data_IF_368234078512
#
_entry.id   IF_368234078512
#
_cell.length_a   1.000
_cell.length_b   1.000
_cell.length_c   1.000
_cell.angle_alpha   90.00
_cell.angle_beta   90.00
_cell.angle_gamma   90.00
#
_symmetry.space_group_name_H-M   'P 1'
#
loop_
_entity.id
_entity.type
_entity.pdbx_description
1 polymer ?
#
# COMPACT_ATOMS: atom_id res chain seq x y z
N UNK A 1 4.08 -2.40 1.50
CA UNK A 1 2.61 -2.85 1.41
C UNK A 1 3.01 -4.16 2.31
N UNK A 2 3.56 -5.57 1.55
CA UNK A 2 3.56 -6.84 2.01
C UNK A 2 4.41 -6.77 3.62
N UNK A 3 5.81 -6.27 3.41
CA UNK A 3 6.30 -5.85 4.75
C UNK A 3 5.41 -5.63 5.46
N UNK A 4 4.52 -4.21 5.67
CA UNK A 4 4.08 -3.78 6.80
C UNK A 4 2.80 -4.72 7.07
N UNK A 5 2.11 -5.09 5.87
CA UNK A 5 0.93 -6.39 6.33
C UNK A 5 1.81 -7.42 7.12
N UNK A 6 2.73 -7.80 6.81
CA UNK A 6 3.38 -9.16 7.05
C UNK A 6 3.10 -8.66 8.64
N UNK A 7 4.81 -7.82 8.81
CA UNK A 7 5.04 -7.05 10.09
C UNK A 7 4.09 -7.18 11.25
N UNK A 8 2.68 -5.96 10.57
CA UNK A 8 1.89 -5.73 11.47
C UNK A 8 0.27 -6.86 12.11
N UNK A 9 0.61 -7.72 11.02
CA UNK A 9 -0.16 -8.79 11.42
C UNK A 9 0.76 -9.76 12.50
N UNK A 10 2.02 -9.63 12.54
CA UNK A 10 2.83 -10.51 13.15
C UNK A 10 2.92 -9.94 14.90
N UNK A 11 2.64 -8.34 14.63
CA UNK A 11 2.90 -7.66 15.63
C UNK A 11 1.26 -7.45 16.47
N UNK A 12 0.42 -7.46 15.63
CA UNK A 12 -0.95 -7.94 16.63
C UNK A 12 -1.56 -8.99 16.54
N UNK A 13 -1.80 -9.98 15.42
CA UNK A 13 -2.58 -11.07 15.83
C UNK A 13 -1.39 -12.79 15.29
N UNK A 14 0.30 -12.34 15.62
CA UNK A 14 1.00 -13.65 15.74
C UNK A 14 1.69 -14.18 14.61
N UNK A 15 2.43 -14.53 14.62
CA UNK A 15 3.28 -15.26 13.86
C UNK A 15 2.54 -15.90 12.68
N UNK A 16 2.20 -17.06 13.52
CA UNK A 16 1.28 -17.89 12.24
C UNK A 16 0.20 -17.05 11.67
N UNK A 17 -0.49 -16.37 11.97
CA UNK A 17 -1.15 -15.58 11.27
C UNK A 17 -0.83 -14.81 10.20
N UNK A 18 0.74 -14.43 10.44
CA UNK A 18 1.13 -13.40 9.62
C UNK A 18 1.60 -14.05 8.04
N UNK A 19 2.11 -15.56 8.71
CA UNK A 19 2.54 -16.75 7.67
C UNK A 19 1.43 -16.78 7.23
N UNK A 20 0.21 -16.93 7.49
CA UNK A 20 -1.23 -17.37 6.36
C UNK A 20 -1.28 -16.24 5.31
N UNK A 21 -1.16 -14.73 5.62
CA UNK A 21 -1.60 -13.67 5.03
C UNK A 21 -0.30 -13.56 4.49
N UNK A 22 1.05 -13.77 4.63
CA UNK A 22 2.64 -13.83 3.94
C UNK A 22 1.94 -14.76 2.70
N UNK A 23 1.29 -16.39 2.85
CA UNK A 23 1.51 -17.35 1.77
C UNK A 23 0.17 -16.29 0.71
N UNK A 24 -0.65 -16.23 0.87
CA UNK A 24 -1.56 -15.36 0.58
C UNK A 24 -1.50 -14.05 -0.64
N UNK A 25 -0.93 -13.35 0.21
CA UNK A 25 -0.27 -12.64 -0.84
C UNK A 25 0.80 -12.83 -1.48
N UNK A 26 1.25 -13.64 -1.55
CA UNK A 26 2.43 -14.48 -2.37
C UNK A 26 1.92 -15.00 -3.20
N UNK A 27 0.74 -15.92 -3.56
CA UNK A 27 0.49 -16.49 -4.74
C UNK A 27 -0.12 -16.00 -5.52
N UNK A 28 0.24 -15.90 -6.67
CA UNK A 28 0.05 -15.18 -7.98
C UNK A 28 -0.90 -15.51 -8.31
N UNK A 29 -1.84 -16.79 -8.32
CA UNK A 29 -2.86 -17.26 -8.68
C UNK A 29 -4.08 -16.07 -7.60
N UNK A 30 -3.76 -15.52 -6.97
CA UNK A 30 -5.01 -14.52 -5.87
C UNK A 30 -4.06 -13.05 -6.00
N UNK A 31 -3.27 -12.59 -6.25
CA UNK A 31 -2.00 -11.62 -6.51
C UNK A 31 -1.78 -11.15 -7.33
N UNK A 32 -2.10 -10.36 -7.49
CA UNK A 32 -0.90 -10.02 -9.03
C UNK A 32 0.56 -8.69 -8.43
N UNK A 33 1.86 -9.24 -8.76
CA UNK A 33 2.72 -7.74 -7.59
C UNK A 33 3.14 -6.54 -8.30
N UNK A 34 2.56 -5.49 -8.83
CA UNK A 34 3.30 -4.24 -9.15
C UNK A 34 4.30 -4.05 -8.30
N UNK A 35 5.73 -4.04 -9.15
CA UNK A 35 6.87 -3.75 -8.42
C UNK A 35 7.28 -2.30 -8.54
N UNK A 36 8.24 -1.83 -7.70
CA UNK A 36 8.77 -0.56 -7.62
C UNK A 36 9.75 -0.40 -8.75
N UNK A 37 9.98 0.33 -9.74
CA UNK A 37 11.49 0.62 -10.55
C UNK A 37 11.84 1.52 -10.10
N UNK A 38 13.03 1.74 -11.06
CA UNK A 38 13.75 3.18 -10.72
C UNK A 38 12.74 4.47 -10.89
N UNK A 39 11.76 4.22 -11.99
CA UNK A 39 11.51 5.29 -11.85
C UNK A 39 10.40 5.74 -10.71
N UNK A 40 10.02 4.69 -10.18
CA UNK A 40 9.17 5.29 -8.95
C UNK A 40 9.65 5.33 -7.86
N UNK A 41 10.96 5.53 -7.56
CA UNK A 41 11.89 5.69 -6.48
C UNK A 41 11.78 7.23 -6.23
N UNK A 42 11.77 8.15 -6.85
CA UNK A 42 11.97 9.63 -6.74
C UNK A 42 10.18 10.32 -6.51
N UNK A 43 9.63 9.97 -7.57
CA UNK A 43 8.12 10.48 -7.16
C UNK A 43 6.99 10.28 -5.99
N UNK A 44 7.18 9.52 -4.83
CA UNK A 44 6.87 9.06 -3.76
C UNK A 44 7.52 10.00 -2.76
N UNK A 45 8.75 10.09 -2.55
CA UNK A 45 9.72 11.01 -1.76
C UNK A 45 8.77 12.55 -2.04
N UNK A 46 9.29 12.61 -3.30
CA UNK A 46 8.88 14.58 -3.62
C UNK A 46 7.09 14.59 -3.45
N UNK A 47 6.38 13.60 -3.44
CA UNK A 47 4.87 13.37 -2.47
C UNK A 47 4.75 13.87 -1.05
N UNK A 48 5.85 12.98 -0.76
CA UNK A 48 5.91 12.74 0.93
C UNK A 48 6.36 14.00 0.99
N UNK A 49 7.07 14.60 0.74
CA UNK A 49 7.39 16.10 1.11
C UNK A 49 6.45 16.99 1.18
N UNK A 50 5.80 17.15 -0.04
CA UNK A 50 4.90 18.00 -0.27
C UNK A 50 3.78 17.82 0.68
N UNK A 51 3.33 17.10 1.34
CA UNK A 51 2.62 16.56 2.37
C UNK A 51 2.89 16.90 3.37
N UNK A 52 3.07 17.95 4.54
CA UNK A 52 3.60 18.10 5.59
C UNK A 52 2.62 17.97 6.78
N UNK A 53 1.43 18.32 6.15
CA UNK A 53 -0.23 18.30 7.04
C UNK A 53 -0.72 17.09 6.94
N UNK A 54 -0.24 16.01 5.90
CA UNK A 54 -1.03 14.27 6.20
C UNK A 54 0.23 14.01 6.68
N UNK A 55 -0.71 12.53 7.54
CA UNK A 55 -0.04 11.76 8.26
C UNK A 55 0.21 10.52 7.96
N UNK A 56 -0.28 10.33 6.30
CA UNK A 56 -0.13 8.93 5.84
C UNK A 56 1.58 8.79 5.53
N UNK A 57 1.91 7.70 5.65
CA UNK A 57 2.88 7.11 5.72
C UNK A 57 4.04 7.46 4.19
N UNK A 58 5.34 6.81 3.68
CA UNK A 58 5.97 7.10 3.09
C UNK A 58 5.18 5.40 2.34
N UNK A 59 4.87 4.61 2.11
CA UNK A 59 4.28 3.61 2.08
C UNK A 59 3.07 3.64 1.19
N UNK A 60 2.03 4.42 1.91
CA UNK A 60 1.11 5.16 1.12
C UNK A 60 1.25 6.20 0.12
N UNK A 61 2.14 7.05 0.15
CA UNK A 61 3.14 7.45 -0.92
C UNK A 61 3.41 6.89 -2.04
N UNK A 62 4.14 5.45 -1.79
CA UNK A 62 4.64 4.69 -2.77
C UNK A 62 3.37 3.93 -3.67
N UNK A 63 2.47 3.76 -2.69
CA UNK A 63 1.22 3.20 -3.35
C UNK A 63 0.51 3.92 -4.29
N UNK A 64 0.09 5.46 -3.79
CA UNK A 64 -0.65 6.12 -4.69
C UNK A 64 0.23 6.37 -6.01
N UNK A 65 1.30 6.71 -5.93
CA UNK A 65 2.27 6.94 -7.15
C UNK A 65 1.96 5.76 -8.57
N UNK A 66 2.23 4.43 -7.67
CA UNK A 66 1.83 3.26 -8.55
C UNK A 66 0.62 3.22 -9.05
N UNK A 67 -0.33 3.27 -8.10
CA UNK A 67 -1.71 3.38 -8.53
C UNK A 67 -2.04 4.44 -9.69
N UNK A 68 -1.40 5.32 -9.64
CA UNK A 68 -1.85 6.45 -10.79
C UNK A 68 -0.93 6.58 -12.08
N UNK A 69 0.24 5.58 -11.93
CA UNK A 69 1.08 5.08 -12.79
C UNK A 69 0.35 4.14 -14.03
N UNK A 70 -0.21 3.15 -12.74
CA UNK A 70 -0.98 2.16 -13.89
C UNK A 70 -2.80 2.10 -13.83
N UNK A 71 -3.09 3.31 -13.57
CA UNK A 71 -4.42 3.55 -13.75
C UNK A 71 -5.19 3.11 -13.16
N UNK A 72 -5.24 2.66 -11.59
CA UNK A 72 -5.65 2.15 -10.76
C UNK A 72 -6.17 3.16 -9.93
N UNK A 73 -8.04 2.83 -9.82
CA UNK A 73 -8.60 4.06 -9.04
C UNK A 73 -9.12 3.96 -7.71
N UNK A 74 -9.06 2.24 -7.36
CA UNK A 74 -10.13 1.53 -6.42
C UNK A 74 -8.92 1.12 -5.36
N UNK A 75 -9.14 1.36 -4.01
CA UNK A 75 -8.25 0.99 -3.01
C UNK A 75 -8.66 -0.12 -2.16
N UNK A 76 -8.00 -0.89 -1.09
CA UNK A 76 -8.64 -1.45 -0.55
C UNK A 76 -8.18 -0.95 0.78
N UNK A 77 -8.61 -0.21 1.86
CA UNK A 77 -8.09 0.38 2.92
C UNK A 77 -9.29 0.82 3.97
N UNK A 78 -8.43 0.71 5.35
CA UNK A 78 -9.36 1.05 6.60
C UNK A 78 -9.34 2.59 6.57
N UNK A 79 -8.16 3.23 6.17
CA UNK A 79 -8.20 4.52 6.97
C UNK A 79 -8.44 5.71 5.74
N UNK A 80 -8.38 6.64 5.80
CA UNK A 80 -8.85 7.68 4.98
C UNK A 80 -7.70 8.17 3.75
N UNK A 81 -7.09 7.71 3.87
CA UNK A 81 -5.63 8.11 3.50
C UNK A 81 -5.93 8.33 1.82
N UNK A 82 -6.53 7.41 1.57
CA UNK A 82 -6.20 6.85 -0.06
C UNK A 82 -7.53 7.72 -0.49
N UNK A 83 -9.00 8.07 0.35
CA UNK A 83 -9.59 8.64 -0.31
C UNK A 83 -9.18 10.43 -0.58
N UNK A 84 -8.29 10.97 0.69
CA UNK A 84 -8.10 12.24 0.91
C UNK A 84 -6.98 12.52 -0.81
N UNK A 85 -6.81 11.50 -1.14
CA UNK A 85 -5.80 11.97 -2.60
C UNK A 85 -6.73 11.35 -3.47
N UNK A 86 -7.88 11.24 -3.44
CA UNK A 86 -8.73 10.70 -4.80
C UNK A 86 -9.29 9.21 -5.05
N UNK A 87 -8.79 8.36 -4.87
CA UNK A 87 -9.11 7.02 -4.98
C UNK A 87 -10.50 6.42 -4.13
N UNK A 88 -10.98 5.69 -4.77
CA UNK A 88 -12.26 5.01 -4.27
C UNK A 88 -11.74 3.97 -3.02
N UNK A 89 -12.23 3.81 -2.31
CA UNK A 89 -11.85 3.00 -1.05
C UNK A 89 -13.40 2.15 -0.88
N UNK A 90 -13.19 1.10 -0.58
CA UNK A 90 -13.93 -0.09 -0.13
C UNK A 90 -12.85 -1.20 1.16
N UNK A 91 -13.61 -2.07 1.48
CA UNK A 91 -15.35 -2.09 1.70
C UNK A 91 -15.58 -0.34 2.00
N UNK A 92 -16.90 0.03 1.85
CA UNK A 92 -17.72 1.02 2.99
C UNK A 92 -18.25 0.65 3.76
#
# INVERSE_FOLDING_TARGET
MFDETVTLTQARLGHRRAVAVGRTLLDPAIVEWLRVTPVDERAPWALFERRPDKSYSFTDCTSFVLMRRERIGHAIALDEHFAQEGFTVAPR
#
